data_IF_052250027849
#
_entry.id   IF_052250027849
#
_cell.length_a   1.000
_cell.length_b   1.000
_cell.length_c   1.000
_cell.angle_alpha   90.00
_cell.angle_beta   90.00
_cell.angle_gamma   90.00
#
_symmetry.space_group_name_H-M   'P 1'
#
loop_
_entity.id
_entity.type
_entity.pdbx_description
1 polymer ?
#
# COMPACT_ATOMS: atom_id res chain seq x y z
N UNK A 1 -14.28 68.52 16.58
CA UNK A 1 -12.86 68.21 16.12
C UNK A 1 -13.43 66.88 15.64
N UNK A 2 -12.60 66.78 14.18
CA UNK A 2 -12.60 65.55 13.56
C UNK A 2 -12.30 64.14 14.02
N UNK A 3 -13.34 63.15 13.27
CA UNK A 3 -13.00 61.45 12.75
C UNK A 3 -11.84 61.16 12.90
N UNK A 4 -12.30 59.98 13.92
CA UNK A 4 -11.08 58.61 13.33
C UNK A 4 -12.45 57.36 13.94
N UNK A 5 -13.36 57.12 13.05
CA UNK A 5 -13.13 55.93 11.83
C UNK A 5 -12.95 54.55 12.22
N UNK A 6 -13.49 53.57 12.30
CA UNK A 6 -13.13 52.10 12.58
C UNK A 6 -11.76 51.33 12.49
N UNK A 7 -11.97 50.50 13.47
CA UNK A 7 -11.26 49.32 12.99
C UNK A 7 -11.60 47.92 14.05
N UNK A 8 -12.07 46.47 13.71
CA UNK A 8 -12.00 46.14 12.38
C UNK A 8 -12.49 44.68 12.82
N UNK A 9 -13.31 44.16 12.50
CA UNK A 9 -13.66 42.82 12.82
C UNK A 9 -12.98 41.65 11.67
N UNK A 10 -12.28 40.77 12.38
CA UNK A 10 -11.37 39.79 12.25
C UNK A 10 -12.62 38.66 12.56
N UNK A 11 -13.65 38.50 11.82
CA UNK A 11 -13.79 36.72 11.59
C UNK A 11 -12.39 36.21 10.33
N UNK A 12 -11.74 35.36 11.23
CA UNK A 12 -10.87 34.39 10.74
C UNK A 12 -11.76 33.55 10.52
N UNK A 13 -12.84 33.35 9.23
CA UNK A 13 -13.37 32.24 8.93
C UNK A 13 -12.02 31.40 8.18
N UNK A 14 -11.18 30.12 9.05
CA UNK A 14 -10.47 29.37 8.05
C UNK A 14 -10.99 28.73 7.57
N UNK A 15 -11.03 28.82 5.74
CA UNK A 15 -11.94 28.27 4.75
C UNK A 15 -11.51 26.71 4.94
N UNK A 16 -12.31 25.96 4.80
CA UNK A 16 -12.11 24.64 4.23
C UNK A 16 -12.38 24.89 2.75
N UNK A 17 -10.73 24.26 2.57
CA UNK A 17 -10.44 23.79 1.51
C UNK A 17 -11.21 23.06 0.54
N UNK A 18 -12.16 23.35 0.82
CA UNK A 18 -12.79 22.15 -0.99
C UNK A 18 -11.97 21.33 -1.73
N UNK A 19 -11.06 20.55 -1.87
CA UNK A 19 -10.67 19.86 -3.15
C UNK A 19 -11.35 20.39 -3.95
N UNK A 20 -11.34 21.29 -5.15
CA UNK A 20 -11.74 21.14 -6.77
C UNK A 20 -11.96 19.87 -7.14
N UNK A 21 -12.38 18.91 -7.36
CA UNK A 21 -12.77 18.13 -8.06
C UNK A 21 -12.19 18.38 -9.60
N UNK A 22 -11.13 18.31 -10.20
CA UNK A 22 -10.92 18.58 -11.73
C UNK A 22 -10.77 17.04 -11.83
N UNK A 23 -11.43 16.70 -13.50
CA UNK A 23 -11.55 15.43 -13.74
C UNK A 23 -10.00 14.87 -14.09
N UNK A 24 -9.09 15.08 -13.31
CA UNK A 24 -7.30 14.70 -13.22
C UNK A 24 -7.26 13.56 -12.33
N UNK A 25 -6.90 12.57 -12.53
CA UNK A 25 -7.20 10.95 -11.95
C UNK A 25 -5.93 11.31 -10.52
N UNK A 26 -5.14 12.62 -10.54
CA UNK A 26 -4.01 13.16 -9.86
C UNK A 26 -4.17 13.56 -8.75
N UNK A 27 -3.57 13.25 -7.62
CA UNK A 27 -4.08 14.55 -6.98
C UNK A 27 -2.93 15.35 -6.15
N UNK A 28 -2.88 16.36 -6.52
CA UNK A 28 -2.28 17.63 -5.97
C UNK A 28 -2.04 17.91 -4.65
N UNK A 29 -1.42 17.36 -4.10
CA UNK A 29 -1.33 17.77 -2.33
C UNK A 29 0.75 17.82 -1.91
N UNK A 30 0.37 19.07 -1.49
CA UNK A 30 1.84 19.13 -0.83
C UNK A 30 2.34 17.73 0.42
N UNK A 31 3.03 17.29 -0.14
CA UNK A 31 3.99 16.12 1.01
C UNK A 31 3.67 16.60 2.49
N UNK A 32 3.19 18.16 2.64
CA UNK A 32 2.89 18.23 4.70
C UNK A 32 1.70 18.55 5.13
N UNK A 33 1.04 17.79 3.75
CA UNK A 33 -0.39 17.74 4.38
C UNK A 33 -0.72 15.98 4.12
N UNK A 34 0.17 15.51 3.52
CA UNK A 34 -0.22 14.41 4.06
C UNK A 34 -0.41 13.57 4.95
N UNK A 35 -1.09 12.74 5.26
CA UNK A 35 -1.76 11.97 6.38
C UNK A 35 -0.77 10.10 6.57
N UNK A 36 -0.27 9.65 7.08
CA UNK A 36 0.53 8.84 7.60
C UNK A 36 -0.23 7.29 6.93
N UNK A 37 0.50 6.76 6.52
CA UNK A 37 -0.26 5.05 6.35
C UNK A 37 -1.25 4.39 7.04
N UNK A 38 -0.80 4.92 8.28
CA UNK A 38 -1.60 4.50 9.49
C UNK A 38 -3.26 5.11 10.01
N UNK A 39 -2.85 6.31 9.27
CA UNK A 39 -4.15 6.79 9.11
C UNK A 39 -4.93 6.31 7.92
N UNK A 40 -4.40 6.59 6.61
CA UNK A 40 -5.24 5.59 5.67
C UNK A 40 -5.40 4.06 6.12
N UNK A 41 -4.56 3.09 7.04
CA UNK A 41 -5.19 1.75 7.12
C UNK A 41 -6.61 1.82 7.85
N UNK A 42 -6.63 2.97 9.16
CA UNK A 42 -7.81 3.38 9.58
C UNK A 42 -8.90 3.55 8.99
N UNK A 43 -8.69 4.40 7.80
CA UNK A 43 -10.06 5.05 7.47
C UNK A 43 -10.17 4.11 6.67
N UNK A 44 -9.46 3.02 6.12
CA UNK A 44 -10.60 2.20 5.25
C UNK A 44 -10.60 1.02 5.78
N UNK A 45 -10.24 0.32 7.39
CA UNK A 45 -10.99 -0.22 7.93
C UNK A 45 -12.36 0.06 8.42
N UNK A 46 -12.57 1.60 8.85
CA UNK A 46 -13.84 2.13 9.37
C UNK A 46 -14.78 1.80 8.14
N UNK A 47 -14.20 1.97 7.18
CA UNK A 47 -15.18 1.55 6.10
C UNK A 47 -15.68 0.14 5.61
N UNK A 48 -15.31 -0.34 6.44
CA UNK A 48 -15.12 -1.95 6.51
C UNK A 48 -14.47 -2.86 4.98
N UNK A 49 -13.52 -1.82 4.37
CA UNK A 49 -12.48 -2.69 3.37
C UNK A 49 -11.32 -3.79 4.63
N UNK A 50 -11.28 -4.75 3.42
CA UNK A 50 -9.86 -5.14 4.19
C UNK A 50 -8.75 -4.88 2.85
N UNK A 51 -8.14 -4.22 3.03
CA UNK A 51 -6.93 -4.03 2.57
C UNK A 51 -5.78 -4.83 2.14
N UNK A 52 -5.30 -5.18 1.11
CA UNK A 52 -4.16 -5.85 0.79
C UNK A 52 -3.17 -5.33 0.32
N UNK A 53 -3.23 -4.14 -0.46
CA UNK A 53 -2.10 -3.17 -0.68
C UNK A 53 -2.05 -1.81 -0.74
N UNK A 54 -1.10 -0.57 0.03
CA UNK A 54 -1.74 0.58 -0.28
C UNK A 54 -0.37 1.02 -1.07
N UNK A 55 -0.45 1.53 -1.62
CA UNK A 55 0.97 2.38 -2.33
C UNK A 55 0.48 4.03 -2.72
N UNK A 56 1.84 4.50 -3.01
CA UNK A 56 1.81 5.93 -3.76
C UNK A 56 1.62 6.44 -4.89
N UNK A 57 1.07 6.68 -5.82
CA UNK A 57 0.61 6.66 -7.34
C UNK A 57 0.08 8.00 -7.59
N UNK A 58 0.33 9.02 -8.58
CA UNK A 58 0.17 10.29 -9.03
C UNK A 58 0.21 11.12 -8.10
N UNK A 59 0.82 10.72 -6.65
CA UNK A 59 0.39 11.98 -6.00
C UNK A 59 -0.81 11.59 -4.83
N UNK A 60 -1.72 10.18 -5.35
CA UNK A 60 -2.86 9.85 -4.58
C UNK A 60 -2.46 8.84 -3.94
N UNK A 61 -2.97 7.98 -2.78
CA UNK A 61 -3.14 6.36 -1.81
C UNK A 61 -4.09 6.08 -3.33
N UNK A 62 -2.89 4.84 -3.49
CA UNK A 62 -3.99 3.76 -3.73
C UNK A 62 -3.99 2.58 -3.00
N UNK A 63 -5.52 2.44 -2.93
CA UNK A 63 -5.88 0.95 -1.83
C UNK A 63 -6.31 -0.20 -3.01
N UNK A 64 -5.58 -1.34 -2.90
CA UNK A 64 -6.24 -2.75 -3.13
C UNK A 64 -6.85 -3.52 -2.12
N UNK A 65 -7.94 -3.85 -2.28
CA UNK A 65 -8.56 -5.05 -1.19
C UNK A 65 -9.73 -5.31 -2.11
N UNK A 66 -10.48 -5.68 -0.48
CA UNK A 66 -12.02 -6.11 -0.90
C UNK A 66 -13.06 -5.12 -0.02
N UNK A 67 -13.70 -5.02 -0.50
CA UNK A 67 -14.87 -4.33 0.06
C UNK A 67 -15.48 -4.70 0.91
N UNK A 68 -16.44 -4.61 1.97
CA UNK A 68 -17.44 -5.07 3.05
C UNK A 68 -18.54 -5.72 2.22
N UNK A 69 -17.95 -6.35 1.23
CA UNK A 69 -19.49 -6.89 0.24
C UNK A 69 -18.63 -8.05 -0.12
N UNK A 70 -17.34 -8.02 0.20
CA UNK A 70 -16.30 -8.93 -0.46
C UNK A 70 -15.44 -9.01 -1.87
N UNK A 71 -16.50 -7.71 -2.60
CA UNK A 71 -15.82 -7.40 -4.12
C UNK A 71 -14.35 -6.98 -3.80
N UNK A 72 -13.42 -7.24 -4.88
CA UNK A 72 -11.96 -6.75 -4.94
C UNK A 72 -11.94 -5.40 -5.59
N UNK A 73 -11.64 -4.44 -5.13
CA UNK A 73 -11.80 -3.10 -5.61
C UNK A 73 -10.23 -2.34 -5.71
N UNK A 74 -9.54 -1.40 -6.36
CA UNK A 74 -8.82 -0.70 -6.54
C UNK A 74 -9.51 0.63 -6.32
N UNK A 75 -8.94 2.03 -4.92
CA UNK A 75 -9.67 2.82 -4.86
C UNK A 75 -8.40 4.38 -4.78
N UNK A 76 -8.25 5.37 -5.24
CA UNK A 76 -7.29 6.33 -4.96
C UNK A 76 -7.78 7.43 -4.03
N UNK A 77 -7.14 7.73 -3.22
CA UNK A 77 -7.87 8.37 -2.16
C UNK A 77 -6.62 9.75 -1.83
N UNK A 78 -7.54 10.98 -1.94
CA UNK A 78 -6.42 12.49 -1.64
C UNK A 78 -5.93 12.00 -0.24
N UNK A 79 -4.36 12.36 -0.22
CA UNK A 79 -3.67 11.93 0.88
C UNK A 79 -3.78 13.25 2.40
N UNK A 80 -4.06 14.34 1.67
CA UNK A 80 -4.73 15.27 2.86
C UNK A 80 -6.17 14.87 3.90
N UNK A 81 -6.97 14.69 3.00
CA UNK A 81 -8.56 13.96 3.05
C UNK A 81 -9.15 12.83 3.47
N UNK A 82 -8.20 11.93 2.83
CA UNK A 82 -7.85 10.00 2.71
C UNK A 82 -9.38 10.09 2.32
N UNK A 83 -10.49 10.88 1.17
CA UNK A 83 -11.47 10.57 0.85
C UNK A 83 -11.21 10.10 -0.76
N UNK A 84 -12.45 9.29 -0.95
CA UNK A 84 -12.26 8.38 -2.57
C UNK A 84 -12.26 9.25 -3.38
N UNK A 85 -11.50 9.47 -4.27
CA UNK A 85 -11.76 10.28 -5.55
C UNK A 85 -11.88 9.36 -6.48
N UNK A 86 -11.55 7.92 -6.80
CA UNK A 86 -11.71 7.35 -7.64
C UNK A 86 -11.85 5.86 -7.15
N UNK A 87 -12.56 5.15 -7.63
CA UNK A 87 -13.10 3.43 -7.18
C UNK A 87 -13.44 2.60 -8.52
N UNK A 88 -12.45 1.74 -9.13
CA UNK A 88 -12.73 0.86 -9.60
C UNK A 88 -12.98 -0.43 -8.94
N UNK A 89 -13.85 -1.32 -9.71
CA UNK A 89 -14.24 -2.98 -8.75
C UNK A 89 -13.87 -3.43 -9.83
N UNK A 90 -13.16 -5.06 -9.67
CA UNK A 90 -12.58 -5.75 -10.59
C UNK A 90 -13.94 -6.84 -10.62
N UNK A 91 -14.19 -6.34 -11.74
CA UNK A 91 -15.69 -7.01 -11.92
C UNK A 91 -14.97 -9.05 -12.89
N UNK A 92 -16.14 -9.60 -12.69
CA UNK A 92 -15.19 -11.22 -12.66
C UNK A 92 -15.05 -11.50 -14.55
N UNK A 93 -15.62 -10.39 -15.34
CA UNK A 93 -15.64 -10.76 -16.95
C UNK A 93 -14.39 -9.72 -17.11
N UNK A 94 -13.36 -9.62 -16.99
CA UNK A 94 -12.55 -9.13 -17.09
C UNK A 94 -12.13 -8.35 -18.54
N UNK A 95 -12.19 -7.09 -18.24
CA UNK A 95 -11.28 -6.13 -19.00
C UNK A 95 -10.49 -4.76 -18.32
N UNK A 96 -9.13 -4.77 -18.63
CA UNK A 96 -8.53 -3.91 -17.88
C UNK A 96 -6.97 -4.47 -17.31
N UNK A 97 -6.27 -4.13 -18.34
CA UNK A 97 -4.96 -4.44 -18.12
C UNK A 97 -4.71 -3.61 -17.44
N UNK A 98 -4.39 -3.88 -16.03
CA UNK A 98 -3.40 -3.34 -14.98
C UNK A 98 -1.95 -3.54 -15.93
N UNK A 99 -1.43 -2.96 -16.28
CA UNK A 99 -0.43 -2.64 -17.02
C UNK A 99 0.63 -2.60 -15.69
N UNK A 100 1.05 -3.52 -15.26
CA UNK A 100 2.01 -3.95 -14.42
C UNK A 100 3.26 -3.77 -15.09
N UNK A 101 3.66 -2.64 -15.25
CA UNK A 101 4.87 -2.07 -15.80
C UNK A 101 5.50 -1.62 -14.73
N UNK A 102 5.88 -2.44 -14.02
CA UNK A 102 7.19 -2.24 -13.01
C UNK A 102 8.18 -2.96 -13.00
N UNK A 103 8.71 -3.20 -13.76
CA UNK A 103 10.57 -3.87 -14.29
C UNK A 103 10.86 -4.94 -13.68
N UNK A 104 11.62 -5.91 -14.62
CA UNK A 104 12.78 -5.92 -14.46
C UNK A 104 12.97 -7.55 -13.28
N UNK A 105 12.55 -8.55 -14.43
CA UNK A 105 13.90 -9.69 -13.97
C UNK A 105 13.92 -10.44 -15.37
N UNK A 106 14.95 -10.76 -15.99
CA UNK A 106 15.88 -11.79 -16.66
C UNK A 106 14.76 -12.54 -17.95
N UNK A 107 13.99 -12.52 -19.04
CA UNK A 107 13.86 -13.62 -19.72
C UNK A 107 15.07 -13.46 -20.67
N UNK A 108 15.97 -14.07 -20.10
CA UNK A 108 17.10 -14.64 -21.02
C UNK A 108 17.07 -15.59 -21.63
N UNK A 109 17.38 -15.74 -23.01
CA UNK A 109 16.46 -16.59 -24.28
C UNK A 109 17.60 -17.99 -24.19
N UNK A 110 16.86 -18.86 -24.97
CA UNK A 110 16.83 -20.48 -24.67
C UNK A 110 18.08 -20.84 -25.32
N UNK A 111 18.59 -21.89 -24.84
CA UNK A 111 19.63 -22.64 -25.43
C UNK A 111 19.18 -24.61 -25.26
N UNK A 112 18.41 -24.83 -26.21
CA UNK A 112 18.11 -26.39 -26.39
C UNK A 112 19.56 -27.01 -25.96
N UNK A 113 20.30 -28.04 -25.24
CA UNK A 113 20.38 -28.96 -25.45
C UNK A 113 19.83 -29.97 -24.44
N UNK A 114 19.54 -31.07 -25.84
CA UNK A 114 18.92 -32.51 -25.76
C UNK A 114 20.47 -33.06 -25.38
N UNK A 115 20.43 -33.93 -24.30
CA UNK A 115 20.99 -35.01 -24.09
C UNK A 115 19.90 -35.82 -23.18
N UNK A 116 18.81 -36.98 -23.48
CA UNK A 116 18.78 -38.42 -23.24
C UNK A 116 20.04 -39.36 -23.29
N UNK A 117 20.45 -39.77 -22.26
CA UNK A 117 21.37 -41.05 -22.26
C UNK A 117 21.72 -41.66 -21.05
N UNK A 118 21.14 -42.53 -20.33
CA UNK A 118 21.20 -42.49 -18.95
C UNK A 118 22.49 -43.93 -18.92
N UNK A 119 22.74 -43.69 -16.91
CA UNK A 119 23.30 -45.23 -16.87
C UNK A 119 22.87 -44.89 -14.71
N UNK A 120 22.92 -45.86 -14.19
CA UNK A 120 22.86 -45.90 -12.85
C UNK A 120 24.03 -46.33 -12.44
N UNK A 121 24.49 -45.42 -11.17
CA UNK A 121 25.48 -45.78 -10.32
C UNK A 121 25.75 -45.80 -8.79
N UNK A 122 24.97 -47.08 -8.05
CA UNK A 122 26.11 -47.20 -7.00
C UNK A 122 26.10 -46.24 -6.00
N UNK A 123 25.11 -47.09 -5.01
CA UNK A 123 24.93 -45.97 -3.23
C UNK A 123 26.64 -46.12 -2.57
N UNK A 124 26.36 -46.30 -1.60
CA UNK A 124 26.15 -45.37 -0.27
C UNK A 124 27.70 -44.74 0.50
N UNK A 125 27.69 -43.63 1.23
CA UNK A 125 27.56 -44.63 2.84
C UNK A 125 26.83 -43.46 3.81
N UNK A 126 26.60 -44.20 4.83
CA UNK A 126 25.29 -43.52 6.11
C UNK A 126 26.62 -42.21 7.13
N UNK A 127 25.58 -41.51 7.23
CA UNK A 127 25.96 -40.87 8.47
C UNK A 127 24.65 -40.02 9.44
N UNK A 128 23.71 -40.41 10.18
CA UNK A 128 22.89 -39.49 11.19
C UNK A 128 22.80 -40.08 12.44
N UNK A 129 22.82 -39.48 12.94
CA UNK A 129 22.13 -39.14 14.53
C UNK A 129 21.51 -38.43 14.65
N UNK A 130 20.38 -38.51 15.85
CA UNK A 130 18.71 -38.19 15.88
C UNK A 130 18.89 -36.78 16.88
N UNK A 131 17.14 -36.45 16.40
CA UNK A 131 17.25 -34.52 16.88
C UNK A 131 16.73 -35.19 18.64
N UNK A 132 17.41 -33.92 19.19
CA UNK A 132 17.38 -33.71 20.39
C UNK A 132 17.64 -32.22 20.90
N UNK A 133 16.69 -30.86 21.15
CA UNK A 133 15.73 -30.90 22.17
C UNK A 133 16.32 -30.43 23.26
N UNK A 134 16.06 -28.75 23.21
CA UNK A 134 16.47 -28.13 24.24
C UNK A 134 15.36 -26.66 24.43
N UNK A 135 14.46 -26.61 24.97
CA UNK A 135 13.63 -25.89 25.80
C UNK A 135 14.30 -25.20 26.36
N UNK A 136 14.95 -23.60 26.28
CA UNK A 136 16.16 -22.87 27.36
C UNK A 136 15.38 -21.59 27.66
N UNK A 137 14.50 -21.62 28.99
CA UNK A 137 14.29 -20.77 29.55
C UNK A 137 14.41 -19.11 29.16
N UNK A 138 13.13 -18.20 29.38
CA UNK A 138 12.67 -16.92 29.24
C UNK A 138 14.00 -15.95 30.14
N UNK A 139 14.45 -14.71 29.78
CA UNK A 139 14.43 -13.50 30.10
C UNK A 139 14.34 -12.47 29.01
N UNK A 140 13.30 -11.59 29.30
CA UNK A 140 13.18 -10.21 28.34
C UNK A 140 14.33 -9.39 28.71
N UNK A 141 15.22 -8.79 27.57
CA UNK A 141 16.11 -7.90 27.98
C UNK A 141 15.29 -5.81 28.23
N UNK A 142 15.84 -6.06 29.84
CA UNK A 142 15.32 -4.89 30.05
C UNK A 142 15.71 -3.33 29.52
N UNK A 143 15.09 -3.04 28.77
CA UNK A 143 15.32 -1.41 27.88
C UNK A 143 14.90 -0.43 29.67
N UNK A 144 16.12 0.16 29.83
CA UNK A 144 16.69 1.17 30.55
C UNK A 144 16.40 2.68 29.21
N UNK A 145 15.73 3.20 29.18
CA UNK A 145 15.71 4.31 29.27
C UNK A 145 16.34 5.37 30.25
N UNK A 146 17.09 6.27 29.50
CA UNK A 146 17.82 6.94 30.73
C UNK A 146 17.77 8.69 29.70
#
# INVERSE_FOLDING_TARGET
MKKHMLLGALLAAFGIAGAAHADDDDCQVPMERWQPREAVQDAVKARGWQVGRIKIDDGCYEVRGNDAQGAAFKAKLDPATLEVVEMKRKDRRGEGRDDDDDDDDDHGPRQARERGQGAPLTAPPANLPPPGGLLGNGTPPAVVVR
#
